data_IF_648259943950
#
_entry.id   IF_648259943950
#
_cell.length_a   1.000
_cell.length_b   1.000
_cell.length_c   1.000
_cell.angle_alpha   90.00
_cell.angle_beta   90.00
_cell.angle_gamma   90.00
#
_symmetry.space_group_name_H-M   'P 1'
#
loop_
_entity.id
_entity.type
_entity.pdbx_description
1 polymer ?
#
# COMPACT_ATOMS: atom_id res chain seq x y z
N UNK A 1 -39.08 -21.28 33.88
CA UNK A 1 -37.71 -21.16 35.14
C UNK A 1 -37.54 -19.72 34.97
N UNK A 2 -36.72 -19.30 35.84
CA UNK A 2 -36.04 -17.92 35.96
C UNK A 2 -34.94 -17.66 35.12
N UNK A 3 -34.41 -16.25 34.93
CA UNK A 3 -33.51 -15.99 33.86
C UNK A 3 -31.92 -17.22 34.23
N UNK A 4 -32.45 -16.74 36.02
CA UNK A 4 -31.00 -17.33 36.49
C UNK A 4 -30.66 -18.67 36.41
N UNK A 5 -32.23 -19.55 36.93
CA UNK A 5 -32.34 -20.96 36.60
C UNK A 5 -31.92 -21.54 35.65
N UNK A 6 -32.09 -20.84 34.29
CA UNK A 6 -31.83 -21.38 32.84
C UNK A 6 -30.45 -21.14 32.62
N UNK A 7 -29.73 -20.07 33.33
CA UNK A 7 -28.57 -20.21 33.54
C UNK A 7 -27.26 -21.24 33.44
N UNK A 8 -27.58 -21.68 34.85
CA UNK A 8 -27.18 -22.33 35.71
C UNK A 8 -27.54 -23.76 35.32
N UNK A 9 -28.68 -24.45 34.69
CA UNK A 9 -29.42 -25.88 34.05
C UNK A 9 -28.58 -25.70 32.18
N UNK A 10 -27.81 -24.39 31.71
CA UNK A 10 -27.61 -24.56 30.53
C UNK A 10 -25.87 -25.20 30.57
N UNK A 11 -25.43 -24.23 32.07
CA UNK A 11 -24.18 -24.28 32.07
C UNK A 11 -23.92 -25.84 32.66
N UNK A 12 -24.42 -26.92 33.38
CA UNK A 12 -24.75 -27.45 33.75
C UNK A 12 -24.74 -28.86 32.78
N UNK A 13 -25.27 -28.65 31.65
CA UNK A 13 -25.34 -29.31 30.34
C UNK A 13 -24.29 -29.14 29.65
N UNK A 14 -23.77 -28.24 29.48
CA UNK A 14 -22.83 -27.83 28.60
C UNK A 14 -21.80 -27.80 28.59
N UNK A 15 -21.41 -27.83 29.74
CA UNK A 15 -19.72 -27.21 31.01
C UNK A 15 -19.31 -25.56 30.59
N UNK A 16 -20.11 -24.88 29.73
CA UNK A 16 -19.91 -23.75 29.78
C UNK A 16 -21.13 -22.57 29.87
N UNK A 17 -20.73 -21.33 29.87
CA UNK A 17 -21.54 -20.26 29.95
C UNK A 17 -22.30 -20.25 28.71
N UNK A 18 -23.75 -19.82 28.40
CA UNK A 18 -24.24 -19.90 27.40
C UNK A 18 -23.68 -18.68 26.54
N UNK A 19 -23.85 -18.72 25.03
CA UNK A 19 -23.37 -17.31 23.92
C UNK A 19 -24.40 -16.51 23.93
N UNK A 20 -24.36 -14.73 23.57
CA UNK A 20 -25.32 -13.92 23.60
C UNK A 20 -26.85 -14.98 22.53
N UNK A 21 -26.20 -15.06 21.66
CA UNK A 21 -27.02 -16.04 20.56
C UNK A 21 -27.92 -16.70 20.71
N UNK A 22 -27.26 -18.00 22.37
CA UNK A 22 -28.21 -18.81 22.43
C UNK A 22 -29.34 -18.63 23.70
N UNK A 23 -28.80 -17.34 24.41
CA UNK A 23 -29.74 -17.08 25.19
C UNK A 23 -30.60 -15.84 24.59
N UNK A 24 -30.29 -15.50 23.43
CA UNK A 24 -31.61 -14.53 23.04
C UNK A 24 -32.71 -15.76 21.83
N UNK A 25 -32.09 -16.63 21.88
CA UNK A 25 -33.40 -17.92 21.22
C UNK A 25 -33.81 -18.86 22.19
N UNK A 26 -32.99 -18.74 23.53
CA UNK A 26 -33.85 -19.79 24.30
C UNK A 26 -34.94 -18.01 25.14
N UNK A 27 -34.76 -17.02 24.88
CA UNK A 27 -35.51 -16.06 25.32
C UNK A 27 -36.95 -16.04 24.15
N UNK A 28 -36.34 -15.99 23.07
CA UNK A 28 -37.54 -15.97 22.00
C UNK A 28 -38.25 -17.16 21.65
N UNK A 29 -37.83 -18.27 22.54
CA UNK A 29 -38.58 -19.67 22.53
C UNK A 29 -39.32 -20.08 23.95
N UNK A 30 -39.38 -18.95 24.81
CA UNK A 30 -39.61 -18.46 25.97
C UNK A 30 -39.42 -19.04 27.31
N UNK A 31 -38.78 -19.91 27.33
CA UNK A 31 -37.61 -20.89 27.90
C UNK A 31 -37.40 -20.36 29.50
N UNK A 32 -37.42 -18.94 29.88
CA UNK A 32 -37.29 -18.20 31.24
C UNK A 32 -38.14 -16.94 31.07
N UNK A 33 -38.66 -16.60 32.17
CA UNK A 33 -39.42 -15.52 32.62
C UNK A 33 -38.13 -14.43 33.03
N UNK A 34 -38.32 -12.99 32.63
CA UNK A 34 -37.53 -11.84 33.23
C UNK A 34 -39.21 -11.07 34.23
N UNK A 35 -39.54 -11.61 35.51
CA UNK A 35 -39.99 -10.47 36.30
C UNK A 35 -39.84 -9.31 36.54
N UNK A 36 -40.88 -8.64 36.50
CA UNK A 36 -40.80 -6.96 36.45
C UNK A 36 -41.76 -6.60 37.70
N UNK A 37 -41.13 -6.97 38.91
CA UNK A 37 -40.95 -6.31 40.56
C UNK A 37 -40.36 -5.70 41.15
N UNK A 38 -40.07 -4.84 41.28
CA UNK A 38 -39.21 -3.36 42.07
C UNK A 38 -40.04 -2.07 41.98
N UNK A 39 -41.15 -1.80 41.25
CA UNK A 39 -41.89 -0.65 41.70
C UNK A 39 -43.18 -0.87 42.08
N UNK A 40 -43.52 -0.55 43.52
CA UNK A 40 -44.57 -0.68 44.18
C UNK A 40 -44.46 0.40 45.42
N UNK A 41 -45.37 1.77 45.33
CA UNK A 41 -45.62 2.83 46.58
C UNK A 41 -45.10 3.98 45.41
N UNK A 42 -46.61 4.48 45.12
CA UNK A 42 -47.68 5.02 45.70
C UNK A 42 -48.63 5.22 44.66
N UNK A 43 -49.80 4.74 44.10
CA UNK A 43 -50.90 5.64 43.17
C UNK A 43 -51.41 6.40 43.94
N UNK A 44 -52.35 6.92 43.58
CA UNK A 44 -53.96 7.62 43.36
C UNK A 44 -53.84 9.16 43.40
N UNK A 45 -53.92 9.60 41.90
CA UNK A 45 -54.67 11.22 41.99
C UNK A 45 -54.50 11.52 40.61
N UNK A 46 -55.53 11.27 39.54
CA UNK A 46 -56.23 11.68 38.91
C UNK A 46 -55.43 13.32 37.96
N UNK A 47 -55.67 12.89 36.70
CA UNK A 47 -55.72 14.39 35.46
C UNK A 47 -54.53 14.91 35.02
N UNK A 48 -54.62 15.03 33.53
CA UNK A 48 -54.33 16.22 32.85
C UNK A 48 -52.60 16.01 33.29
N UNK A 49 -52.30 15.54 32.06
CA UNK A 49 -51.26 16.39 30.63
C UNK A 49 -50.44 15.78 30.16
N UNK A 50 -50.68 16.29 28.68
CA UNK A 50 -50.05 15.85 27.30
C UNK A 50 -48.26 16.09 28.23
N UNK A 51 -47.37 14.69 27.75
CA UNK A 51 -45.59 14.97 27.75
C UNK A 51 -45.24 13.56 26.98
N UNK A 52 -44.53 14.31 25.91
CA UNK A 52 -44.13 13.28 25.23
C UNK A 52 -42.28 12.85 25.85
N UNK A 53 -42.49 11.35 26.12
CA UNK A 53 -41.70 10.50 26.45
C UNK A 53 -40.25 10.76 25.54
N UNK A 54 -39.40 12.04 26.17
CA UNK A 54 -38.05 12.02 25.53
C UNK A 54 -37.51 10.39 25.65
N UNK A 55 -36.83 9.83 24.60
CA UNK A 55 -35.96 8.65 24.00
C UNK A 55 -35.04 9.62 24.29
N UNK A 56 -34.00 9.51 25.33
CA UNK A 56 -32.89 9.91 25.92
C UNK A 56 -31.99 8.84 24.81
N UNK A 57 -31.44 8.58 23.60
CA UNK A 57 -30.76 8.12 22.87
C UNK A 57 -29.04 9.00 22.63
N UNK A 58 -28.46 8.42 22.37
CA UNK A 58 -26.72 8.73 22.64
C UNK A 58 -26.25 8.45 21.25
N UNK A 59 -25.80 9.35 20.72
CA UNK A 59 -25.59 9.45 19.08
C UNK A 59 -24.25 8.74 18.48
N UNK A 60 -23.56 8.20 18.13
CA UNK A 60 -22.42 7.71 18.42
C UNK A 60 -21.35 8.85 17.37
N UNK A 61 -20.00 9.72 17.77
CA UNK A 61 -19.19 10.73 17.59
C UNK A 61 -18.88 10.03 16.27
N UNK A 62 -18.53 9.01 15.70
CA UNK A 62 -18.20 8.56 14.54
C UNK A 62 -19.06 7.68 13.86
N UNK A 63 -19.89 6.70 13.65
CA UNK A 63 -21.14 6.58 12.85
C UNK A 63 -22.50 7.63 12.62
N UNK A 64 -22.35 8.33 13.98
CA UNK A 64 -23.72 9.07 14.14
C UNK A 64 -24.99 8.55 14.02
N UNK A 65 -24.82 7.47 14.73
CA UNK A 65 -25.90 6.14 14.69
C UNK A 65 -26.22 6.38 15.90
N UNK A 66 -27.79 5.99 16.31
CA UNK A 66 -28.40 6.39 17.32
C UNK A 66 -28.42 5.64 17.85
N UNK A 67 -27.66 5.03 19.61
CA UNK A 67 -27.41 4.17 20.36
C UNK A 67 -28.44 4.15 21.51
N UNK A 68 -28.85 3.31 22.48
CA UNK A 68 -28.88 3.21 24.10
C UNK A 68 -28.40 3.66 25.02
N UNK A 69 -29.13 4.35 25.43
CA UNK A 69 -28.34 5.64 26.50
C UNK A 69 -27.71 4.76 27.52
N UNK A 70 -26.52 4.69 28.17
CA UNK A 70 -25.55 4.24 28.64
C UNK A 70 -24.64 2.63 27.82
N UNK A 71 -24.32 2.58 26.60
CA UNK A 71 -23.96 1.58 25.47
C UNK A 71 -22.49 2.40 25.73
N UNK A 72 -21.50 1.39 26.12
CA UNK A 72 -19.70 1.31 26.61
C UNK A 72 -19.86 1.61 24.57
N UNK A 73 -19.64 1.22 24.23
CA UNK A 73 -19.55 0.96 22.31
C UNK A 73 -20.53 0.90 21.77
N UNK A 74 -20.24 1.79 20.43
CA UNK A 74 -21.53 1.42 19.55
C UNK A 74 -21.15 -0.07 18.66
N UNK A 75 -21.99 -0.57 19.04
CA UNK A 75 -22.90 -2.16 17.72
C UNK A 75 -22.32 -2.15 16.64
N UNK A 76 -22.33 -0.51 16.00
CA UNK A 76 -22.52 -0.59 14.61
C UNK A 76 -20.60 -0.35 13.75
N UNK A 77 -20.24 -0.28 14.84
CA UNK A 77 -18.64 0.90 14.49
C UNK A 77 -17.53 0.39 15.48
N UNK A 78 -18.05 -0.28 16.86
CA UNK A 78 -17.27 -0.48 17.96
C UNK A 78 -16.34 0.97 18.49
N UNK A 79 -16.50 1.80 18.14
CA UNK A 79 -16.21 3.36 19.10
C UNK A 79 -16.77 2.77 21.12
N UNK A 80 -15.61 3.57 21.42
CA UNK A 80 -16.70 3.34 22.66
C UNK A 80 -16.93 5.33 23.08
N UNK A 81 -18.17 4.91 23.51
CA UNK A 81 -19.34 6.01 23.64
C UNK A 81 -18.76 7.36 24.31
N UNK A 82 -17.63 7.27 25.20
CA UNK A 82 -17.18 8.30 26.17
C UNK A 82 -15.99 9.24 25.15
N UNK A 83 -16.05 8.28 23.66
CA UNK A 83 -14.42 9.30 22.76
C UNK A 83 -13.35 8.37 23.11
N UNK A 84 -12.95 7.77 24.44
CA UNK A 84 -11.32 7.31 24.58
C UNK A 84 -11.24 6.04 23.53
N UNK A 85 -11.40 6.51 22.06
CA UNK A 85 -10.95 5.06 21.47
C UNK A 85 -9.37 4.60 21.37
N UNK A 86 -8.94 3.79 22.12
CA UNK A 86 -7.79 3.56 21.84
C UNK A 86 -7.08 2.66 20.79
N UNK A 87 -8.17 2.63 19.85
CA UNK A 87 -8.17 1.87 18.66
C UNK A 87 -8.34 1.99 17.34
N UNK A 88 -8.45 4.02 17.34
CA UNK A 88 -8.97 4.75 16.39
C UNK A 88 -7.99 5.82 16.23
N UNK A 89 -6.80 6.11 17.26
CA UNK A 89 -6.35 7.06 16.92
C UNK A 89 -5.10 7.11 15.27
N UNK A 90 -4.29 6.00 15.67
CA UNK A 90 -3.98 5.59 14.22
C UNK A 90 -4.80 5.46 12.71
N UNK A 91 -5.89 5.66 12.78
CA UNK A 91 -7.04 5.65 11.79
C UNK A 91 -7.03 7.07 11.29
N UNK A 92 -7.10 7.92 12.78
CA UNK A 92 -7.43 8.74 12.20
C UNK A 92 -6.47 9.99 11.74
N UNK A 93 -5.33 9.85 12.27
CA UNK A 93 -3.65 9.96 12.33
C UNK A 93 -3.43 10.04 10.60
N UNK A 94 -3.58 8.92 10.51
CA UNK A 94 -3.67 8.35 8.75
C UNK A 94 -4.57 8.79 7.62
N UNK A 95 -5.79 9.08 8.63
CA UNK A 95 -6.64 9.81 7.22
C UNK A 95 -6.36 11.28 7.40
N UNK A 96 -6.38 12.21 8.34
CA UNK A 96 -5.33 13.73 8.92
C UNK A 96 -4.56 13.59 7.87
N UNK A 97 -3.62 12.94 7.70
CA UNK A 97 -2.35 13.04 6.87
C UNK A 97 -2.59 12.96 5.63
N UNK A 98 -3.20 11.80 5.00
CA UNK A 98 -3.78 11.41 4.17
C UNK A 98 -4.80 12.62 3.16
N UNK A 99 -5.57 13.48 4.12
CA UNK A 99 -6.65 14.77 3.74
C UNK A 99 -5.49 15.60 3.58
N UNK A 100 -4.36 16.05 3.95
CA UNK A 100 -3.21 16.80 4.02
C UNK A 100 -2.60 16.72 2.76
N UNK A 101 -2.06 15.52 2.68
CA UNK A 101 -1.27 15.27 1.50
C UNK A 101 -2.38 15.22 -0.16
N UNK A 102 -3.33 14.86 -0.23
CA UNK A 102 -4.54 14.73 -0.74
C UNK A 102 -4.30 16.15 -1.03
N UNK A 103 -5.06 17.63 -0.55
CA UNK A 103 -5.00 18.85 -0.96
C UNK A 103 -4.00 19.36 -1.53
N UNK A 104 -2.38 19.22 -0.84
CA UNK A 104 -1.24 19.84 -1.03
C UNK A 104 -0.49 19.14 -2.39
N UNK A 105 -1.31 17.30 -3.08
CA UNK A 105 -1.19 17.08 -4.21
C UNK A 105 -1.94 17.52 -5.35
N UNK A 106 -3.21 18.51 -4.87
CA UNK A 106 -4.08 18.87 -5.71
C UNK A 106 -5.60 17.82 -5.95
N UNK A 107 -5.44 17.12 -5.10
CA UNK A 107 -7.19 16.33 -5.33
C UNK A 107 -7.96 17.06 -3.55
N UNK A 108 -9.05 16.61 -4.12
CA UNK A 108 -10.31 17.15 -4.19
C UNK A 108 -10.89 15.71 -3.24
N UNK A 109 -11.80 16.39 -1.87
CA UNK A 109 -12.66 15.19 -1.39
C UNK A 109 -11.67 14.46 -0.16
N UNK A 110 -12.66 13.48 0.38
CA UNK A 110 -12.31 12.77 2.15
C UNK A 110 -11.48 11.85 0.75
N UNK A 111 -10.38 11.05 1.33
CA UNK A 111 -9.68 9.81 0.72
C UNK A 111 -10.14 8.50 1.74
N UNK A 112 -10.77 7.75 1.62
CA UNK A 112 -11.04 6.68 1.96
C UNK A 112 -10.05 5.21 1.80
N UNK A 113 -8.98 5.31 3.20
CA UNK A 113 -7.91 4.16 3.05
C UNK A 113 -8.78 2.63 3.38
N UNK A 114 -9.15 1.81 2.11
CA UNK A 114 -9.27 0.79 2.35
C UNK A 114 -8.47 -0.11 2.33
N UNK A 115 -7.49 -0.33 3.01
CA UNK A 115 -6.32 -1.18 3.39
C UNK A 115 -6.86 -2.59 3.58
N UNK A 116 -7.50 -2.82 4.23
CA UNK A 116 -7.91 -4.36 4.49
C UNK A 116 -8.62 -4.77 3.36
N UNK A 117 -9.10 -3.76 2.26
CA UNK A 117 -9.50 -4.65 1.34
C UNK A 117 -8.87 -5.25 0.11
N UNK A 118 -7.73 -4.27 -0.10
CA UNK A 118 -6.42 -4.50 -0.57
C UNK A 118 -5.76 -6.24 -0.84
N UNK A 119 -5.86 -6.40 0.62
CA UNK A 119 -4.84 -7.22 1.09
C UNK A 119 -5.74 -8.57 1.47
N UNK A 120 -7.39 -8.66 0.99
CA UNK A 120 -8.17 -9.70 1.87
C UNK A 120 -7.91 -10.68 0.87
N UNK A 121 -7.56 -10.75 -0.17
CA UNK A 121 -7.59 -12.45 -0.87
C UNK A 121 -5.74 -13.01 -0.51
N UNK A 122 -4.69 -12.08 0.13
CA UNK A 122 -3.41 -12.53 0.10
C UNK A 122 -3.24 -13.99 0.63
N UNK A 123 -3.85 -14.82 1.58
CA UNK A 123 -4.10 -15.42 2.30
C UNK A 123 -5.14 -16.90 2.03
N UNK A 124 -5.71 -16.63 0.71
CA UNK A 124 -7.03 -17.17 0.48
C UNK A 124 -6.39 -18.44 -0.50
N UNK A 125 -7.08 -19.31 -0.83
CA UNK A 125 -6.50 -20.08 -1.92
C UNK A 125 -7.18 -20.00 -3.47
N UNK A 126 -6.36 -19.98 -4.28
CA UNK A 126 -6.32 -19.48 -5.66
C UNK A 126 -6.18 -20.45 -5.96
N UNK A 127 -6.80 -20.93 -7.29
CA UNK A 127 -6.70 -21.97 -8.62
C UNK A 127 -5.55 -21.33 -9.78
N UNK A 128 -5.04 -22.34 -10.46
CA UNK A 128 -3.85 -21.86 -11.51
C UNK A 128 -4.18 -21.37 -12.61
N UNK A 129 -5.89 -20.80 -12.63
CA UNK A 129 -6.61 -20.37 -14.02
C UNK A 129 -6.40 -18.80 -13.73
N UNK A 130 -6.91 -18.33 -12.12
CA UNK A 130 -7.21 -17.13 -11.40
C UNK A 130 -5.94 -16.07 -11.75
N UNK A 131 -4.72 -17.07 -11.40
CA UNK A 131 -3.21 -16.96 -11.56
C UNK A 131 -2.93 -16.34 -12.95
N UNK A 132 -3.24 -17.47 -13.95
CA UNK A 132 -2.71 -17.19 -15.45
C UNK A 132 -4.00 -16.08 -15.99
N UNK A 133 -5.01 -15.59 -15.57
CA UNK A 133 -6.32 -14.53 -15.43
C UNK A 133 -5.27 -13.43 -15.59
N UNK A 134 -4.54 -13.20 -14.43
CA UNK A 134 -3.87 -11.66 -13.70
C UNK A 134 -3.18 -11.13 -15.07
N UNK A 135 -1.93 -12.17 -15.76
CA UNK A 135 -0.89 -12.23 -16.69
C UNK A 135 -1.83 -12.00 -18.32
N UNK A 136 -3.24 -12.79 -18.57
CA UNK A 136 -3.92 -12.77 -19.67
C UNK A 136 -4.45 -10.91 -19.38
N UNK A 137 -3.65 -10.03 -19.59
CA UNK A 137 -3.80 -8.62 -20.22
C UNK A 137 -3.24 -8.00 -20.89
N UNK A 138 -3.34 -6.80 -21.48
CA UNK A 138 -2.64 -5.64 -22.43
C UNK A 138 -2.53 -6.17 -23.59
N UNK A 139 -3.55 -7.29 -24.03
CA UNK A 139 -3.56 -8.01 -25.23
C UNK A 139 -4.77 -6.81 -25.78
N UNK A 140 -5.11 -6.88 -27.32
CA UNK A 140 -6.28 -6.15 -28.18
C UNK A 140 -7.66 -6.80 -27.82
N UNK A 141 -7.64 -8.31 -27.35
CA UNK A 141 -9.01 -9.56 -26.82
C UNK A 141 -9.05 -9.30 -25.13
N UNK A 142 -7.89 -9.06 -24.60
CA UNK A 142 -8.04 -9.40 -23.00
C UNK A 142 -7.68 -7.76 -22.66
N UNK A 143 -7.75 -6.60 -23.09
CA UNK A 143 -7.72 -5.30 -22.33
C UNK A 143 -9.35 -5.18 -22.23
N UNK A 144 -10.22 -4.84 -21.00
CA UNK A 144 -11.35 -4.64 -21.25
C UNK A 144 -11.68 -3.23 -22.10
N UNK A 145 -12.91 -3.00 -22.65
CA UNK A 145 -13.19 -1.64 -22.64
C UNK A 145 -13.17 -0.88 -21.93
N UNK A 146 -13.80 0.91 -21.68
CA UNK A 146 -13.56 1.91 -21.19
C UNK A 146 -14.58 1.32 -19.97
N UNK A 147 -15.80 1.06 -20.51
CA UNK A 147 -17.26 0.81 -19.32
C UNK A 147 -17.03 -0.51 -18.70
N UNK A 148 -16.13 -1.41 -18.68
CA UNK A 148 -15.97 -3.08 -18.23
C UNK A 148 -14.72 -2.94 -17.27
N UNK A 149 -13.86 -1.55 -16.95
CA UNK A 149 -12.86 -1.53 -16.04
C UNK A 149 -13.60 -1.69 -14.77
N UNK A 150 -12.70 -2.76 -13.98
CA UNK A 150 -13.26 -2.90 -13.05
C UNK A 150 -13.34 -1.68 -12.04
N UNK A 151 -14.15 -1.07 -11.52
CA UNK A 151 -14.48 0.22 -10.35
C UNK A 151 -14.18 -0.36 -8.79
N UNK A 152 -14.49 -1.39 -8.87
CA UNK A 152 -13.56 -1.95 -6.84
C UNK A 152 -12.46 -1.35 -6.99
N UNK A 153 -12.25 -1.78 -5.90
CA UNK A 153 -10.54 -1.42 -4.61
C UNK A 153 -9.85 -2.85 -5.58
N UNK A 154 -9.04 -2.83 -6.18
CA UNK A 154 -7.94 -4.32 -6.41
C UNK A 154 -7.57 -4.67 -5.21
N UNK A 155 -7.70 -6.46 -5.76
CA UNK A 155 -7.36 -7.48 -4.24
C UNK A 155 -6.32 -7.84 -4.41
N UNK A 156 -4.80 -7.41 -4.94
CA UNK A 156 -3.80 -8.40 -5.13
C UNK A 156 -3.59 -9.25 -3.98
N UNK A 157 -3.16 -10.62 -4.72
CA UNK A 157 -2.61 -11.78 -3.93
C UNK A 157 -1.50 -11.97 -4.64
N UNK A 158 -1.52 -12.02 -6.08
CA UNK A 158 -0.35 -12.94 -6.44
C UNK A 158 1.32 -12.62 -6.26
N UNK A 159 1.38 -11.10 -5.77
CA UNK A 159 2.41 -10.65 -5.44
C UNK A 159 3.52 -11.43 -4.00
N UNK A 160 2.43 -12.01 -3.00
CA UNK A 160 2.33 -12.46 -2.02
C UNK A 160 3.23 -13.61 -2.45
N UNK A 161 2.94 -14.12 -3.54
CA UNK A 161 3.53 -15.63 -3.93
C UNK A 161 4.57 -15.66 -4.69
N UNK A 162 4.66 -14.17 -5.17
CA UNK A 162 6.05 -14.26 -6.06
C UNK A 162 7.35 -14.16 -4.98
N UNK A 163 6.65 -13.52 -3.93
CA UNK A 163 7.96 -12.67 -2.77
C UNK A 163 7.89 -14.31 -2.26
N UNK A 164 7.33 -15.02 -1.55
CA UNK A 164 7.62 -16.52 -1.14
C UNK A 164 8.30 -17.47 -2.02
N UNK A 165 8.09 -17.24 -3.73
CA UNK A 165 8.93 -18.07 -4.48
C UNK A 165 10.80 -17.38 -4.43
N UNK A 166 10.71 -16.21 -4.22
CA UNK A 166 11.78 -15.50 -4.57
C UNK A 166 12.77 -15.60 -3.07
N UNK A 167 12.03 -15.72 -1.77
CA UNK A 167 12.21 -15.54 -0.52
C UNK A 167 12.46 -17.46 -0.62
N UNK A 168 12.08 -18.56 -1.16
CA UNK A 168 12.03 -19.70 -0.91
C UNK A 168 14.22 -20.17 -1.63
N UNK A 169 13.72 -19.15 -2.82
CA UNK A 169 14.79 -19.44 -3.69
C UNK A 169 15.87 -18.68 -3.06
N UNK A 170 15.77 -17.41 -2.61
CA UNK A 170 17.12 -17.14 -1.84
C UNK A 170 17.84 -18.12 -0.62
N UNK A 171 16.70 -18.70 0.18
CA UNK A 171 17.11 -19.35 1.34
C UNK A 171 17.73 -20.44 1.10
N UNK A 172 17.47 -21.54 -0.73
CA UNK A 172 18.22 -22.31 -0.88
C UNK A 172 19.41 -22.25 -1.61
N UNK A 173 19.52 -21.40 -2.33
CA UNK A 173 20.72 -20.56 -2.75
C UNK A 173 21.47 -19.87 -1.74
N UNK A 174 21.30 -20.17 -0.69
CA UNK A 174 21.95 -19.45 1.13
C UNK A 174 22.46 -20.51 1.20
N UNK A 175 21.77 -21.74 1.31
CA UNK A 175 21.91 -23.01 2.11
C UNK A 175 22.87 -23.77 1.16
N UNK A 176 22.66 -24.08 -0.30
CA UNK A 176 23.80 -24.53 -1.13
C UNK A 176 25.61 -23.80 -0.78
N UNK A 177 25.37 -22.53 -0.67
CA UNK A 177 26.03 -21.43 -0.86
C UNK A 177 27.12 -21.70 1.04
N UNK A 178 26.12 -21.62 1.84
CA UNK A 178 27.45 -22.11 3.16
C UNK A 178 27.63 -23.46 3.49
N UNK A 179 26.73 -24.37 2.84
CA UNK A 179 26.62 -26.08 3.43
C UNK A 179 28.00 -26.18 2.64
N UNK A 180 28.35 -26.24 0.93
CA UNK A 180 29.12 -26.41 0.25
C UNK A 180 30.45 -25.61 -0.28
N UNK A 181 30.55 -24.29 0.24
CA UNK A 181 31.14 -23.07 0.41
C UNK A 181 31.56 -22.65 -1.36
N UNK A 182 30.48 -23.26 -2.09
CA UNK A 182 30.57 -23.21 -3.45
C UNK A 182 30.77 -22.01 -4.18
N UNK A 183 31.58 -21.31 -4.13
CA UNK A 183 31.29 -19.80 -4.73
C UNK A 183 30.76 -19.33 -6.07
N UNK A 184 30.68 -20.55 -6.98
CA UNK A 184 29.43 -20.54 -7.66
C UNK A 184 28.05 -19.97 -7.78
N UNK A 185 27.68 -20.30 -6.61
CA UNK A 185 26.17 -20.22 -5.99
C UNK A 185 26.52 -18.72 -5.67
N UNK A 186 27.19 -17.53 -5.44
CA UNK A 186 27.09 -16.48 -4.51
C UNK A 186 26.27 -15.33 -5.90
N UNK A 187 26.73 -15.57 -7.31
CA UNK A 187 26.34 -14.59 -8.35
C UNK A 187 25.00 -15.04 -8.34
N UNK A 188 24.22 -16.27 -8.37
CA UNK A 188 22.94 -16.59 -7.94
C UNK A 188 22.39 -16.13 -6.55
N UNK A 189 22.54 -16.29 -5.62
CA UNK A 189 22.69 -16.02 -3.88
C UNK A 189 22.00 -14.25 -4.12
N UNK A 190 23.07 -13.34 -4.72
CA UNK A 190 23.12 -12.32 -5.22
C UNK A 190 22.05 -11.92 -5.86
N UNK A 191 21.59 -12.25 -7.02
CA UNK A 191 20.75 -12.01 -8.13
C UNK A 191 19.31 -12.66 -7.44
N UNK A 192 19.31 -13.45 -7.13
CA UNK A 192 17.34 -13.56 -6.57
C UNK A 192 17.15 -12.86 -5.08
N UNK A 193 18.26 -12.50 -4.34
CA UNK A 193 18.08 -12.11 -3.04
C UNK A 193 17.71 -10.48 -3.70
N UNK A 194 18.39 -9.83 -4.89
CA UNK A 194 18.40 -8.45 -4.56
C UNK A 194 16.53 -8.19 -5.52
N UNK A 195 16.32 -9.39 -6.05
CA UNK A 195 14.80 -9.29 -6.29
C UNK A 195 13.73 -9.76 -5.67
N UNK A 196 14.18 -10.08 -4.35
CA UNK A 196 12.96 -10.54 -3.48
C UNK A 196 12.58 -9.32 -2.63
N UNK A 197 12.75 -8.11 -2.95
CA UNK A 197 12.36 -7.37 -2.02
C UNK A 197 11.58 -6.22 -3.48
N UNK A 198 12.07 -5.78 -4.24
CA UNK A 198 11.48 -5.42 -5.02
C UNK A 198 10.62 -5.80 -6.19
N UNK A 199 10.84 -6.95 -6.71
CA UNK A 199 9.78 -7.45 -7.66
C UNK A 199 8.39 -7.96 -7.14
N UNK A 200 8.29 -8.37 -5.93
CA UNK A 200 6.78 -8.23 -5.45
C UNK A 200 6.29 -7.05 -5.21
N UNK A 201 6.52 -5.76 -5.40
CA UNK A 201 6.42 -4.55 -5.40
C UNK A 201 5.79 -3.98 -6.79
N UNK A 202 6.81 -5.00 -7.68
CA UNK A 202 6.29 -4.17 -8.82
C UNK A 202 5.10 -5.15 -9.35
N UNK A 203 5.02 -6.42 -8.84
CA UNK A 203 3.67 -7.42 -8.81
C UNK A 203 2.62 -7.21 -8.51
N UNK A 204 2.45 -6.12 -7.45
CA UNK A 204 1.59 -5.57 -6.65
C UNK A 204 0.74 -4.46 -7.39
N UNK A 205 1.82 -3.51 -7.98
CA UNK A 205 1.50 -2.65 -8.86
C UNK A 205 1.03 -3.02 -10.48
N UNK A 206 1.18 -4.53 -10.85
CA UNK A 206 0.64 -4.96 -11.99
C UNK A 206 -0.68 -5.08 -11.84
N UNK A 207 -0.67 -6.47 -10.72
CA UNK A 207 -2.22 -6.18 -10.25
C UNK A 207 -3.59 -5.59 -9.83
N UNK A 208 -2.94 -4.39 -9.24
CA UNK A 208 -3.78 -2.59 -9.23
C UNK A 208 -4.10 -2.01 -10.37
N UNK A 209 -3.20 -2.31 -11.49
CA UNK A 209 -3.71 -2.00 -12.65
C UNK A 209 -5.01 -2.20 -13.07
N UNK A 210 -6.27 -1.35 -12.98
CA UNK A 210 -7.23 -2.19 -12.96
C UNK A 210 -7.59 -2.39 -14.56
N UNK A 211 -7.12 -1.08 -15.21
CA UNK A 211 -7.54 -0.87 -16.78
C UNK A 211 -6.84 -2.08 -17.50
N UNK A 212 -6.01 -2.88 -17.41
CA UNK A 212 -5.43 -4.27 -17.72
C UNK A 212 -4.70 -4.16 -19.04
N UNK A 213 -4.60 -2.92 -19.40
CA UNK A 213 -4.04 -2.06 -20.50
C UNK A 213 -2.70 -2.57 -21.00
N UNK A 214 -1.69 -2.76 -19.97
CA UNK A 214 0.00 -3.06 -19.73
C UNK A 214 -0.05 -4.69 -19.60
N UNK A 215 0.59 -5.17 -20.59
CA UNK A 215 0.90 -6.61 -20.48
C UNK A 215 2.49 -7.00 -19.89
N UNK A 216 3.12 -8.02 -19.20
CA UNK A 216 3.62 -8.24 -18.96
C UNK A 216 5.41 -8.18 -19.47
N UNK A 217 5.12 -8.03 -20.82
CA UNK A 217 6.35 -7.95 -22.04
C UNK A 217 6.83 -6.72 -21.60
N UNK A 218 5.57 -5.87 -21.63
CA UNK A 218 5.77 -3.99 -21.80
C UNK A 218 6.68 -3.98 -20.68
N UNK A 219 6.19 -4.84 -19.05
CA UNK A 219 6.23 -4.33 -17.61
C UNK A 219 7.71 -4.70 -17.56
N UNK A 220 8.55 -6.04 -18.26
CA UNK A 220 9.88 -6.40 -18.26
C UNK A 220 10.73 -5.34 -18.96
N UNK A 221 10.20 -4.76 -20.05
CA UNK A 221 11.18 -4.12 -20.48
C UNK A 221 11.05 -2.59 -20.03
N UNK A 222 10.43 -2.19 -19.52
CA UNK A 222 9.95 -1.20 -18.87
C UNK A 222 11.20 -0.95 -17.38
N UNK A 223 10.79 -2.26 -16.51
CA UNK A 223 12.02 -3.00 -15.93
C UNK A 223 13.21 -3.39 -16.27
N UNK A 224 13.69 -3.60 -16.78
CA UNK A 224 14.98 -3.86 -17.50
C UNK A 224 15.89 -2.51 -18.20
N UNK A 225 15.11 -1.97 -19.24
CA UNK A 225 15.43 -1.10 -19.74
C UNK A 225 15.49 0.05 -19.29
N UNK A 226 14.41 0.82 -18.52
CA UNK A 226 14.44 1.73 -17.60
C UNK A 226 14.55 1.90 -16.36
N UNK A 227 15.10 0.38 -15.94
CA UNK A 227 16.09 0.45 -14.94
C UNK A 227 17.01 0.54 -15.13
N UNK A 228 17.76 0.19 -16.32
CA UNK A 228 19.50 0.66 -16.77
C UNK A 228 19.50 2.20 -17.06
N UNK A 229 18.35 2.82 -17.56
CA UNK A 229 18.63 4.35 -18.14
C UNK A 229 18.55 4.96 -17.06
N UNK A 230 17.76 4.65 -15.90
CA UNK A 230 17.66 5.49 -14.90
C UNK A 230 19.23 5.02 -13.78
N UNK A 231 19.60 4.00 -13.78
CA UNK A 231 20.92 3.85 -13.05
C UNK A 231 21.94 4.65 -14.18
N UNK A 232 21.85 4.92 -15.67
CA UNK A 232 22.81 5.59 -16.59
C UNK A 232 22.80 6.99 -16.32
N UNK A 233 21.63 7.42 -16.27
CA UNK A 233 21.09 8.76 -15.82
C UNK A 233 22.22 9.87 -14.38
N UNK A 234 21.43 8.23 -13.61
CA UNK A 234 21.86 8.76 -12.23
C UNK A 234 23.42 8.65 -12.16
N UNK A 235 24.38 7.77 -12.54
CA UNK A 235 25.73 7.71 -12.75
C UNK A 235 26.37 8.98 -13.81
N UNK A 236 25.61 9.72 -14.55
CA UNK A 236 25.91 11.01 -15.32
C UNK A 236 25.79 11.95 -14.29
N UNK A 237 24.58 12.09 -14.14
CA UNK A 237 24.39 12.87 -12.97
C UNK A 237 25.42 13.60 -12.00
N UNK A 238 25.83 12.44 -11.14
CA UNK A 238 26.33 12.49 -10.12
C UNK A 238 28.57 12.56 -10.32
N UNK A 239 28.78 12.77 -12.00
CA UNK A 239 29.59 13.45 -11.94
C UNK A 239 29.67 14.78 -12.58
N UNK A 240 28.52 15.32 -11.85
CA UNK A 240 28.57 16.82 -11.90
C UNK A 240 28.05 17.44 -10.76
N UNK A 241 27.50 16.56 -9.95
CA UNK A 241 26.69 17.23 -9.14
C UNK A 241 27.32 16.61 -7.78
N UNK A 242 27.78 17.07 -6.68
CA UNK A 242 27.50 16.41 -5.37
C UNK A 242 26.24 15.34 -5.14
N UNK A 243 27.03 14.22 -4.60
CA UNK A 243 26.08 13.35 -3.80
C UNK A 243 26.51 12.64 -2.52
N UNK A 244 25.52 11.82 -2.08
CA UNK A 244 26.36 11.22 -1.13
C UNK A 244 25.32 10.77 0.10
N UNK A 245 25.73 10.14 1.43
CA UNK A 245 24.73 9.35 2.23
C UNK A 245 25.17 10.05 4.14
N UNK A 246 24.12 10.37 4.66
CA UNK A 246 24.31 11.00 6.18
C UNK A 246 24.56 12.26 6.51
N UNK A 247 24.85 13.09 5.94
CA UNK A 247 24.77 14.57 6.11
C UNK A 247 23.83 15.17 4.65
N UNK A 248 23.13 16.33 5.25
CA UNK A 248 21.77 16.57 4.89
C UNK A 248 21.78 17.50 3.37
N UNK A 249 23.05 17.87 2.91
CA UNK A 249 23.05 18.62 1.92
C UNK A 249 23.50 17.33 0.23
N UNK A 250 24.67 16.13 1.01
CA UNK A 250 24.58 15.51 0.43
C UNK A 250 23.52 14.26 -0.49
N UNK A 251 22.76 14.04 1.00
CA UNK A 251 21.63 13.14 0.98
C UNK A 251 20.45 13.24 0.02
N UNK A 252 19.93 15.28 0.35
CA UNK A 252 19.11 15.51 -0.24
C UNK A 252 19.67 15.75 -1.54
N UNK A 253 20.92 15.90 -2.01
CA UNK A 253 21.42 16.03 -3.71
C UNK A 253 21.75 14.27 -4.22
N UNK A 254 21.35 13.20 -3.30
CA UNK A 254 21.36 11.96 -4.15
C UNK A 254 19.89 11.99 -4.55
N UNK A 255 18.94 12.20 -3.66
CA UNK A 255 17.36 12.41 -3.78
C UNK A 255 17.42 13.22 -5.11
N UNK A 256 17.40 14.21 -5.05
CA UNK A 256 17.57 14.64 -6.57
C UNK A 256 17.75 14.10 -7.37
N UNK A 257 19.20 14.00 -7.39
CA UNK A 257 19.68 13.54 -8.90
C UNK A 257 18.84 11.81 -9.08
N UNK A 258 18.66 10.87 -8.46
CA UNK A 258 18.13 9.99 -8.17
C UNK A 258 16.68 10.03 -9.10
N UNK A 259 15.64 10.58 -8.25
CA UNK A 259 14.85 10.47 -8.72
C UNK A 259 14.32 11.85 -9.74
N UNK A 260 15.12 12.51 -10.35
CA UNK A 260 14.95 12.89 -11.65
C UNK A 260 15.61 12.10 -12.66
N UNK A 261 16.53 11.11 -12.36
CA UNK A 261 16.46 10.20 -13.38
C UNK A 261 16.14 8.81 -13.78
N UNK A 262 15.07 8.87 -12.72
CA UNK A 262 13.93 8.05 -12.53
C UNK A 262 12.74 8.90 -13.24
N UNK A 263 12.45 9.76 -12.80
CA UNK A 263 11.33 10.43 -13.71
C UNK A 263 11.51 10.50 -14.81
N UNK A 264 12.64 10.92 -15.62
CA UNK A 264 13.16 11.12 -16.93
C UNK A 264 12.74 9.36 -17.79
N UNK A 265 13.16 8.47 -16.64
CA UNK A 265 13.42 7.55 -17.61
C UNK A 265 11.70 6.79 -17.79
N UNK A 266 11.06 7.16 -16.74
CA UNK A 266 9.74 7.05 -16.53
C UNK A 266 8.82 7.77 -17.52
N UNK A 267 9.04 9.23 -18.09
CA UNK A 267 8.45 10.00 -18.76
C UNK A 267 9.10 9.39 -20.11
N UNK A 268 10.19 9.19 -20.30
CA UNK A 268 10.41 8.57 -22.29
C UNK A 268 9.55 7.23 -22.14
N UNK A 269 9.02 6.36 -21.12
CA UNK A 269 8.35 4.97 -21.36
C UNK A 269 6.87 5.79 -21.81
N UNK A 270 6.56 6.39 -20.80
CA UNK A 270 4.72 7.46 -20.62
C UNK A 270 4.78 8.21 -22.60
N UNK A 271 6.07 8.43 -22.60
CA UNK A 271 6.22 9.72 -24.00
C UNK A 271 5.76 8.14 -25.21
N UNK A 272 6.32 7.00 -25.12
CA UNK A 272 6.05 5.83 -26.11
C UNK A 272 4.53 5.49 -26.39
N UNK A 273 4.30 5.57 -24.86
CA UNK A 273 2.67 4.27 -24.59
C UNK A 273 1.44 5.76 -25.08
N UNK A 274 1.55 6.28 -25.81
CA UNK A 274 0.42 7.49 -26.16
C UNK A 274 -1.04 7.24 -25.60
N UNK A 275 -1.11 6.01 -25.65
CA UNK A 275 -2.95 5.32 -25.23
C UNK A 275 -2.83 4.75 -23.98
N UNK A 276 -1.97 4.82 -23.21
CA UNK A 276 -2.20 4.29 -21.92
C UNK A 276 -2.06 5.31 -21.06
N UNK A 277 -3.27 6.25 -20.71
CA UNK A 277 -3.31 7.61 -19.92
C UNK A 277 -4.21 7.09 -19.46
N UNK A 278 -4.35 6.09 -17.90
CA UNK A 278 -4.61 6.04 -16.87
C UNK A 278 -3.32 6.30 -15.62
N UNK A 279 -3.94 6.72 -14.57
CA UNK A 279 -2.76 7.24 -13.16
C UNK A 279 -2.49 5.64 -12.80
N UNK A 280 -3.51 4.75 -13.10
CA UNK A 280 -2.91 3.27 -12.40
C UNK A 280 -1.32 2.83 -13.60
N UNK A 281 -1.56 3.47 -14.83
CA UNK A 281 -0.68 2.93 -15.42
C UNK A 281 0.71 3.95 -15.58
N UNK A 282 0.62 5.26 -14.81
CA UNK A 282 1.58 5.92 -14.86
C UNK A 282 1.95 5.61 -13.26
N UNK A 283 1.18 4.63 -12.09
CA UNK A 283 1.83 3.90 -10.82
C UNK A 283 2.95 2.64 -11.43
N UNK A 284 2.55 1.84 -12.65
CA UNK A 284 2.82 0.78 -12.90
C UNK A 284 4.20 1.34 -14.06
N UNK A 285 4.02 2.19 -14.49
CA UNK A 285 5.26 2.36 -15.49
C UNK A 285 6.30 2.83 -14.61
N UNK A 286 6.27 3.74 -13.52
CA UNK A 286 7.29 4.15 -12.60
C UNK A 286 7.92 3.18 -11.95
N UNK A 287 6.55 2.53 -10.88
CA UNK A 287 6.82 0.86 -10.19
C UNK A 287 7.66 0.18 -11.03
N UNK A 288 7.66 0.05 -11.93
CA UNK A 288 8.79 -0.92 -13.21
C UNK A 288 9.78 -0.36 -13.30
N UNK A 289 10.23 0.80 -13.49
CA UNK A 289 11.16 1.99 -13.27
C UNK A 289 11.96 1.90 -12.03
N UNK A 290 11.85 2.32 -11.23
CA UNK A 290 11.96 2.06 -9.71
C UNK A 290 12.24 0.56 -9.07
N UNK A 291 11.67 -0.33 -9.42
CA UNK A 291 12.11 -1.85 -9.36
C UNK A 291 13.37 -2.53 -10.22
N UNK A 292 13.50 -1.45 -11.51
CA UNK A 292 14.57 -1.81 -12.06
C UNK A 292 16.19 -1.86 -11.50
N UNK A 293 16.28 -0.58 -10.92
CA UNK A 293 16.54 0.74 -10.12
C UNK A 293 16.92 -0.13 -9.15
N UNK A 294 16.11 -0.49 -8.12
CA UNK A 294 15.86 -1.26 -6.92
C UNK A 294 16.75 -2.60 -6.61
N UNK A 295 16.89 -3.18 -8.09
CA UNK A 295 17.40 -4.59 -8.14
C UNK A 295 18.83 -4.58 -8.67
N UNK A 296 19.28 -3.89 -9.17
CA UNK A 296 20.53 -3.21 -10.07
C UNK A 296 20.88 -3.07 -9.02
N UNK A 297 20.63 -1.73 -8.36
CA UNK A 297 21.75 -1.42 -6.96
C UNK A 297 21.99 -2.24 -5.91
N UNK A 298 20.77 -2.50 -5.82
CA UNK A 298 20.93 -3.25 -4.37
C UNK A 298 21.71 -4.67 -4.56
N UNK A 299 22.00 -5.18 -6.14
CA UNK A 299 22.73 -6.68 -6.63
C UNK A 299 24.22 -5.64 -6.15
N UNK A 300 24.25 -4.18 -6.49
CA UNK A 300 26.04 -3.55 -6.65
C UNK A 300 26.46 -3.53 -5.02
N UNK A 301 25.50 -3.38 -4.10
CA UNK A 301 25.35 -3.25 -2.53
C UNK A 301 25.64 -4.42 -1.88
N UNK A 302 24.87 -5.77 -2.51
CA UNK A 302 25.42 -6.67 -2.23
C UNK A 302 27.13 -7.11 -2.62
N UNK A 303 26.70 -7.31 -3.48
CA UNK A 303 28.15 -7.42 -4.31
C UNK A 303 29.54 -6.57 -3.24
N UNK A 304 29.44 -5.37 -3.20
CA UNK A 304 30.48 -4.28 -2.66
C UNK A 304 30.59 -4.91 -1.16
N UNK A 305 29.57 -4.61 -0.21
CA UNK A 305 29.76 -5.83 0.62
C UNK A 305 29.97 -7.22 0.89
N UNK A 306 30.25 -8.08 -0.04
CA UNK A 306 31.21 -8.93 -0.37
C UNK A 306 32.17 -9.02 -0.52
N UNK A 307 32.86 -7.37 -0.35
CA UNK A 307 34.56 -7.20 -0.69
C UNK A 307 35.02 -6.43 0.40
N UNK A 308 36.36 -7.44 0.86
CA UNK A 308 37.34 -7.04 1.70
C UNK A 308 38.40 -6.38 1.19
N UNK A 309 38.87 -5.03 1.88
CA UNK A 309 39.73 -4.46 1.77
C UNK A 309 41.15 -5.13 1.84
N UNK A 310 42.00 -5.64 1.06
CA UNK A 310 43.50 -6.25 1.64
C UNK A 310 44.79 -4.65 1.25
N UNK A 311 45.54 -4.51 2.04
CA UNK A 311 46.39 -3.72 1.76
C UNK A 311 47.79 -4.14 1.48
N UNK A 312 48.23 -4.57 -0.28
CA UNK A 312 49.76 -4.89 -0.12
C UNK A 312 49.99 -3.48 -0.81
N UNK A 313 51.58 -3.58 0.24
CA UNK A 313 52.65 -2.71 -0.06
C UNK A 313 52.24 -1.43 -0.25
N UNK A 314 51.67 -0.49 -1.76
CA UNK A 314 51.15 1.00 -2.45
C UNK A 314 50.25 0.68 -2.88
N UNK A 315 49.27 -0.49 -2.30
CA UNK A 315 48.17 -0.73 -3.36
C UNK A 315 46.54 -1.22 -2.47
N UNK A 316 45.74 -0.46 -2.27
CA UNK A 316 44.33 -1.04 -2.14
C UNK A 316 43.75 -2.06 -2.88
N UNK A 317 43.98 -3.43 -2.48
CA UNK A 317 42.91 -4.44 -3.73
C UNK A 317 42.01 -5.06 -3.07
N UNK A 318 40.30 -4.97 -3.63
CA UNK A 318 39.51 -5.31 -3.27
C UNK A 318 39.61 -7.08 -3.15
N UNK A 319 39.10 -7.90 -1.78
CA UNK A 319 39.25 -9.18 -2.41
C UNK A 319 37.70 -9.92 -2.27
N UNK A 320 37.89 -11.01 -2.68
CA UNK A 320 36.15 -11.31 -2.51
C UNK A 320 36.34 -12.26 -1.36
N UNK A 321 35.15 -12.24 -0.36
CA UNK A 321 34.82 -12.81 1.16
C UNK A 321 34.20 -13.69 1.36
N UNK A 322 34.53 -14.93 1.43
CA UNK A 322 33.86 -15.80 1.49
C UNK A 322 32.84 -16.25 2.45
N UNK A 323 33.04 -15.39 3.60
CA UNK A 323 31.65 -15.07 4.84
C UNK A 323 30.45 -14.37 3.89
N UNK A 324 29.18 -14.70 4.14
CA UNK A 324 28.51 -14.14 3.12
C UNK A 324 27.80 -13.53 4.30
N UNK A 325 27.99 -13.02 5.69
CA UNK A 325 27.01 -12.39 6.65
C UNK A 325 26.96 -11.24 6.43
N UNK A 326 28.25 -10.48 5.57
CA UNK A 326 27.70 -8.90 5.48
C UNK A 326 26.89 -9.03 3.48
N UNK A 327 27.20 -9.64 3.14
CA UNK A 327 26.36 -9.79 1.40
C UNK A 327 24.64 -9.91 2.29
N UNK A 328 24.50 -11.17 2.91
CA UNK A 328 23.21 -11.45 3.76
C UNK A 328 22.60 -10.13 4.08
N UNK A 329 23.16 -9.67 5.46
CA UNK A 329 22.82 -8.54 6.20
C UNK A 329 21.87 -7.15 5.05
N UNK A 330 23.20 -7.05 3.90
CA UNK A 330 22.79 -6.22 3.22
C UNK A 330 21.19 -6.57 2.48
N UNK A 331 21.60 -7.92 2.01
CA UNK A 331 20.29 -8.30 1.23
C UNK A 331 19.34 -8.41 1.89
N UNK A 332 18.72 -8.33 3.07
CA UNK A 332 17.96 -8.40 3.85
C UNK A 332 17.62 -7.20 4.28
N UNK A 333 18.18 -6.10 4.66
CA UNK A 333 17.81 -4.57 5.02
C UNK A 333 17.64 -4.05 3.59
N UNK A 334 17.97 -4.03 2.81
CA UNK A 334 17.73 -3.84 1.46
C UNK A 334 16.40 -4.38 1.07
N UNK A 335 16.29 -6.23 0.89
CA UNK A 335 14.82 -6.47 0.73
C UNK A 335 13.43 -5.79 1.12
N UNK A 336 13.44 -5.36 2.88
CA UNK A 336 12.89 -5.00 3.12
C UNK A 336 12.74 -4.07 3.05
N UNK A 337 13.59 -3.02 2.98
CA UNK A 337 13.01 -1.63 3.17
C UNK A 337 12.55 -1.45 1.05
N UNK A 338 13.15 -1.96 0.67
CA UNK A 338 12.51 -2.01 -1.09
C UNK A 338 11.01 -2.29 -0.77
N UNK A 339 10.29 -2.52 0.21
CA UNK A 339 8.65 -2.19 0.06
C UNK A 339 8.71 -0.24 0.11
N UNK A 340 9.30 0.65 1.15
CA UNK A 340 8.58 1.91 1.06
C UNK A 340 9.74 2.75 0.21
N UNK A 341 10.75 2.13 -0.28
CA UNK A 341 11.92 2.84 -1.23
C UNK A 341 11.42 3.15 -2.89
N UNK A 342 12.92 3.11 -3.47
CA UNK A 342 12.69 3.41 -5.13
C UNK A 342 11.45 3.00 -5.67
N UNK A 343 11.07 1.96 -5.25
CA UNK A 343 9.95 1.18 -5.94
C UNK A 343 9.00 2.08 -5.73
N UNK A 344 8.36 2.39 -4.52
CA UNK A 344 7.46 2.95 -4.30
C UNK A 344 6.89 4.64 -4.63
N UNK A 345 8.43 5.28 -4.51
CA UNK A 345 9.04 6.69 -5.18
C UNK A 345 8.66 7.07 -6.71
N UNK A 346 9.21 6.15 -7.39
CA UNK A 346 9.16 6.18 -8.92
C UNK A 346 7.65 5.95 -9.26
N UNK A 347 7.47 4.97 -8.93
CA UNK A 347 5.31 4.59 -8.99
C UNK A 347 4.67 5.88 -8.92
N UNK A 348 5.05 6.58 -7.31
CA UNK A 348 4.62 8.39 -7.15
C UNK A 348 4.54 8.85 -8.60
N UNK A 349 6.11 9.25 -8.59
CA UNK A 349 6.32 10.08 -10.06
C UNK A 349 6.01 9.89 -11.49
N UNK A 350 5.52 8.70 -11.35
CA UNK A 350 5.03 8.23 -13.01
C UNK A 350 3.43 8.36 -13.01
N UNK A 351 2.78 7.93 -11.37
CA UNK A 351 1.53 8.93 -11.32
C UNK A 351 1.08 10.14 -11.42
N UNK A 352 2.40 10.82 -11.23
CA UNK A 352 1.99 12.42 -11.20
C UNK A 352 1.81 13.11 -12.22
N UNK A 353 3.00 12.58 -13.09
CA UNK A 353 3.11 12.62 -14.86
C UNK A 353 1.28 12.36 -15.60
N UNK A 354 0.50 11.18 -15.15
CA UNK A 354 -0.51 10.57 -15.42
C UNK A 354 -1.88 11.57 -15.17
N UNK A 355 -1.74 12.29 -14.12
CA UNK A 355 -2.78 13.19 -13.65
C UNK A 355 -2.57 14.61 -14.73
N UNK A 356 -1.00 15.06 -15.23
CA UNK A 356 -0.75 15.85 -15.39
C UNK A 356 -1.64 15.83 -17.03
N UNK A 357 -1.00 14.70 -17.80
CA UNK A 357 -1.65 14.35 -19.06
C UNK A 357 -2.72 14.19 -18.88
N UNK A 358 -3.85 13.82 -18.17
CA UNK A 358 -5.37 13.80 -17.94
C UNK A 358 -5.85 15.20 -18.71
N UNK A 359 -5.28 16.13 -18.41
CA UNK A 359 -5.77 17.90 -18.63
C UNK A 359 -5.13 18.13 -19.61
N UNK A 360 -3.73 17.95 -20.14
CA UNK A 360 -3.25 18.11 -21.33
C UNK A 360 -3.12 17.42 -22.76
N UNK A 361 -3.48 16.10 -22.77
CA UNK A 361 -3.59 15.07 -23.35
C UNK A 361 -2.88 14.20 -24.51
N UNK A 362 -1.83 15.40 -24.53
CA UNK A 362 -0.30 15.18 -25.51
C UNK A 362 0.73 15.65 -24.54
N UNK A 363 1.50 13.87 -24.41
CA UNK A 363 3.04 14.23 -23.94
C UNK A 363 4.05 15.18 -23.96
N UNK A 364 4.50 15.91 -23.16
CA UNK A 364 5.36 17.06 -23.62
C UNK A 364 6.28 17.10 -22.37
N UNK A 365 7.58 17.05 -22.67
CA UNK A 365 8.70 16.91 -21.55
C UNK A 365 8.34 17.69 -20.44
N UNK A 366 7.86 19.27 -20.87
CA UNK A 366 7.57 20.29 -19.39
C UNK A 366 6.10 19.53 -18.85
N UNK A 367 5.54 18.24 -19.10
CA UNK A 367 4.70 17.70 -18.13
C UNK A 367 5.14 16.77 -17.39
N UNK A 368 6.78 16.94 -16.91
CA UNK A 368 6.66 16.02 -15.60
C UNK A 368 7.23 17.21 -15.05
N UNK A 369 7.21 18.56 -14.92
CA UNK A 369 8.01 19.83 -14.09
C UNK A 369 7.00 20.77 -14.10
N UNK A 370 5.79 20.62 -14.14
CA UNK A 370 4.29 21.34 -14.49
C UNK A 370 3.40 20.29 -13.27
N UNK A 371 2.72 21.32 -12.66
CA UNK A 371 0.96 20.88 -11.72
C UNK A 371 1.73 19.84 -11.02
N UNK A 372 0.94 18.37 -10.88
CA UNK A 372 0.70 17.19 -9.81
C UNK A 372 2.00 16.89 -10.00
N UNK A 373 2.68 16.40 -10.87
CA UNK A 373 3.76 15.56 -11.56
C UNK A 373 4.92 16.55 -11.08
N UNK A 374 5.32 17.85 -10.85
CA UNK A 374 6.16 18.97 -10.12
C UNK A 374 6.31 18.30 -8.61
N UNK A 375 4.46 18.17 -7.95
CA UNK A 375 4.51 18.24 -6.92
C UNK A 375 4.82 17.35 -5.92
N UNK A 376 4.04 15.88 -6.50
CA UNK A 376 5.07 14.67 -6.35
C UNK A 376 6.25 14.52 -6.38
N UNK A 377 7.06 14.86 -7.90
CA UNK A 377 8.36 15.11 -7.96
C UNK A 377 8.91 15.68 -6.81
N UNK A 378 9.35 16.71 -6.31
CA UNK A 378 9.56 17.30 -5.26
C UNK A 378 9.17 16.45 -4.00
N UNK A 379 8.09 16.03 -3.52
CA UNK A 379 7.70 15.24 -2.58
C UNK A 379 8.53 14.07 -2.26
N UNK A 380 8.63 13.14 -3.70
CA UNK A 380 9.56 12.14 -3.54
C UNK A 380 11.25 12.36 -3.43
N UNK A 381 11.77 13.56 -4.11
CA UNK A 381 12.63 14.12 -3.74
C UNK A 381 12.85 14.20 -1.92
N UNK A 382 12.25 14.58 -1.34
CA UNK A 382 12.23 15.93 0.19
C UNK A 382 12.09 13.57 0.57
N UNK A 383 11.85 12.82 0.18
CA UNK A 383 11.17 11.41 1.09
C UNK A 383 12.52 10.65 0.99
N UNK A 384 13.58 10.94 -0.34
CA UNK A 384 14.60 10.40 -0.62
C UNK A 384 15.65 10.55 -0.03
N UNK A 385 15.60 12.16 0.04
CA UNK A 385 16.95 12.70 0.63
C UNK A 385 17.04 12.75 2.33
N UNK A 386 15.62 12.51 2.76
CA UNK A 386 15.41 12.22 4.03
C UNK A 386 15.49 10.95 4.41
N UNK A 387 15.55 9.68 3.76
CA UNK A 387 15.97 8.44 3.81
C UNK A 387 16.87 8.28 4.15
N UNK A 388 18.13 9.09 3.12
CA UNK A 388 19.92 8.93 3.21
C UNK A 388 20.27 9.64 4.35
N UNK A 389 19.43 10.98 5.22
CA UNK A 389 20.14 11.17 6.46
C UNK A 389 20.30 10.26 7.59
N UNK A 390 21.09 11.04 8.30
CA UNK A 390 21.47 10.27 9.48
C UNK A 390 20.84 11.65 10.93
N UNK A 391 19.72 12.03 10.34
CA UNK A 391 18.62 12.59 11.39
C UNK A 391 18.08 12.46 12.53
N UNK A 392 17.70 11.07 12.71
CA UNK A 392 17.15 9.88 13.28
C UNK A 392 18.21 8.94 13.89
N UNK A 393 18.58 9.29 15.12
CA UNK A 393 19.99 8.56 15.79
C UNK A 393 19.37 7.10 16.23
N UNK A 394 17.82 6.72 16.05
CA UNK A 394 17.50 5.39 15.63
C UNK A 394 16.77 4.97 13.86
N UNK A 395 17.58 4.57 13.29
CA UNK A 395 17.44 4.55 11.75
C UNK A 395 16.71 3.35 11.00
N UNK A 396 16.17 2.92 11.86
CA UNK A 396 15.26 1.87 11.82
C UNK A 396 13.59 2.39 11.85
N UNK A 397 13.63 3.30 12.78
CA UNK A 397 12.76 4.21 12.89
C UNK A 397 11.95 5.22 11.45
N UNK A 398 13.53 5.82 11.59
CA UNK A 398 13.26 6.80 10.28
C UNK A 398 13.04 6.21 8.60
N UNK A 399 13.20 4.82 8.83
CA UNK A 399 13.12 4.23 7.51
C UNK A 399 11.47 3.29 7.50
N UNK A 400 10.89 3.07 8.85
CA UNK A 400 9.69 2.77 9.12
C UNK A 400 8.40 3.80 8.95
N UNK A 401 8.81 5.18 9.21
CA UNK A 401 7.81 6.67 9.45
C UNK A 401 7.96 6.76 7.67
N UNK A 402 9.00 6.92 6.64
CA UNK A 402 9.34 7.04 5.07
C UNK A 402 8.68 6.08 4.73
N UNK A 403 8.71 4.78 5.15
CA UNK A 403 7.70 3.82 4.41
C UNK A 403 6.45 3.77 4.31
N UNK A 404 5.92 4.41 5.52
CA UNK A 404 4.65 4.42 5.65
C UNK A 404 4.22 5.52 5.46
N UNK A 405 4.51 6.93 4.94
CA UNK A 405 4.23 7.82 4.65
C UNK A 405 4.25 7.46 2.76
N UNK A 406 5.05 7.27 2.33
CA UNK A 406 5.40 6.76 1.32
C UNK A 406 3.96 5.64 0.41
N UNK A 407 3.62 4.88 1.32
CA UNK A 407 2.46 4.09 1.08
C UNK A 407 1.21 4.93 1.51
N UNK A 408 0.98 5.64 2.31
CA UNK A 408 -0.19 6.76 2.63
C UNK A 408 -0.60 7.05 1.15
N UNK A 409 0.60 7.93 0.65
CA UNK A 409 0.78 8.63 -0.43
C UNK A 409 0.24 7.25 -1.67
N UNK A 410 0.96 6.21 -1.62
CA UNK A 410 0.30 5.40 -2.67
C UNK A 410 -1.21 5.46 -2.87
N UNK A 411 -1.65 4.87 -1.31
CA UNK A 411 -3.47 5.01 -1.65
C UNK A 411 -4.39 6.09 -1.77
N UNK A 412 -3.48 7.04 -1.13
CA UNK A 412 -4.54 8.37 -2.13
C UNK A 412 -4.39 8.30 -3.41
N UNK A 413 -3.15 7.66 -4.11
CA UNK A 413 -3.48 7.69 -5.20
C UNK A 413 -3.97 6.63 -6.09
N UNK A 414 -4.08 5.67 -5.60
CA UNK A 414 -5.38 4.56 -6.22
C UNK A 414 -6.38 4.95 -5.82
N UNK A 415 -6.56 5.81 -4.39
CA UNK A 415 -8.26 6.57 -4.47
C UNK A 415 -8.55 7.15 -5.76
N UNK A 416 -7.72 8.02 -5.86
CA UNK A 416 -7.64 8.54 -7.03
C UNK A 416 -7.80 8.23 -8.22
N UNK A 417 -7.35 7.15 -8.68
CA UNK A 417 -7.16 6.37 -9.82
C UNK A 417 -8.40 5.50 -9.97
N UNK A 418 -9.04 4.99 -8.91
CA UNK A 418 -10.34 4.12 -8.61
C UNK A 418 -11.63 5.35 -8.87
N UNK A 419 -11.34 7.05 -8.97
CA UNK A 419 -12.57 8.05 -9.05
C UNK A 419 -11.81 8.34 -10.31
N UNK A 420 -11.37 8.22 -11.07
CA UNK A 420 -10.95 8.50 -12.54
C UNK A 420 -11.21 7.51 -13.22
N UNK A 421 -11.42 6.04 -12.88
CA UNK A 421 -12.55 5.24 -13.80
C UNK A 421 -13.77 4.98 -13.25
N UNK A 422 -14.25 5.69 -12.58
CA UNK A 422 -15.58 5.87 -11.86
C UNK A 422 -16.00 7.01 -12.84
N UNK A 423 -15.68 7.99 -12.84
CA UNK A 423 -15.84 9.51 -13.59
C UNK A 423 -15.73 9.17 -14.90
N UNK A 424 -15.04 8.88 -15.72
CA UNK A 424 -15.10 8.12 -16.87
C UNK A 424 -16.49 7.17 -17.36
N UNK A 425 -16.86 6.32 -16.42
CA UNK A 425 -17.98 5.48 -16.83
C UNK A 425 -19.54 6.08 -16.78
N UNK A 426 -19.39 7.45 -15.93
CA UNK A 426 -20.52 8.19 -15.53
C UNK A 426 -20.57 8.80 -17.01
N UNK A 427 -20.02 9.71 -17.84
CA UNK A 427 -19.33 10.32 -18.77
C UNK A 427 -20.01 9.86 -20.41
N UNK A 428 -19.51 8.44 -19.87
CA UNK A 428 -19.69 7.19 -21.41
C UNK A 428 -21.49 6.75 -21.02
N UNK A 429 -21.88 6.62 -20.29
CA UNK A 429 -23.88 6.52 -20.37
C UNK A 429 -24.51 7.63 -19.70
N UNK A 430 -24.81 8.47 -20.62
CA UNK A 430 -25.17 9.57 -20.27
C UNK A 430 -26.91 9.17 -19.51
N UNK A 431 -27.53 7.81 -19.65
CA UNK A 431 -28.89 7.45 -19.81
C UNK A 431 -29.48 7.30 -18.03
N UNK A 432 -28.08 7.60 -17.40
CA UNK A 432 -28.27 7.47 -15.70
C UNK A 432 -28.47 8.82 -15.42
N UNK A 433 -28.16 9.85 -16.33
CA UNK A 433 -28.20 11.38 -15.20
C UNK A 433 -29.55 11.45 -15.74
N UNK A 434 -30.67 10.50 -16.31
CA UNK A 434 -32.06 11.24 -16.97
C UNK A 434 -32.67 10.48 -15.91
N UNK A 435 -32.39 9.39 -14.83
CA UNK A 435 -33.75 9.26 -14.43
C UNK A 435 -33.59 10.14 -12.79
N UNK A 436 -32.98 10.78 -12.57
CA UNK A 436 -33.37 11.71 -11.24
C UNK A 436 -33.73 13.14 -12.01
N UNK A 437 -34.37 13.11 -12.75
CA UNK A 437 -36.16 14.44 -13.07
C UNK A 437 -37.03 13.35 -13.62
N UNK A 438 -38.10 12.94 -12.45
CA UNK A 438 -39.23 13.11 -12.28
C UNK A 438 -39.48 13.05 -11.07
#
# INVERSE_FOLDING_TARGET
MTKEEWVEFFEAVNGRIPTAQEFQEAREKGEFSIDAESIKKVNDSEEANNTVSESTSTVCPKCNCTNENGAIFCPNCGTKMDGTGVLNTASNIAGSIADRINSFTGGEGIVELKMRDLFSQVFKKHTREEAENIFACGSKTTTPLPENISKEWPKPWYFARVFLLLLISSFMLYFMYVTWFNTNIFPGLMFVAALTGAIPVLFFYFECNSPRNIDIMTVFEVFFIGGILSLLITHVLIQIFPSGTGELIPSMMTGLIEELAKILATGYFISKFNYKRYIFNGLLIGGAVGAGFAVFETAGYIFNSSLVQFQMENQLVHVFNMNPQNAVTIAIIRGLLAFGGHVAWAAISGAGIMMVLKKQQEFTWSSIFTGESLRFLILVIVLHGAWDTDIISTLFLQYIALGILAWIIIFIIINRALKEINDLSVENNPSANLVKIE
#
